data_IF_175282861145
#
_entry.id   IF_175282861145
#
_cell.length_a   1.000
_cell.length_b   1.000
_cell.length_c   1.000
_cell.angle_alpha   90.00
_cell.angle_beta   90.00
_cell.angle_gamma   90.00
#
_symmetry.space_group_name_H-M   'P 1'
#
loop_
_entity.id
_entity.type
_entity.pdbx_description
1 polymer ?
#
# COMPACT_ATOMS: atom_id res chain seq x y z
N UNK A 1 10.34 -16.68 59.73
CA UNK A 1 11.13 -15.45 58.51
C UNK A 1 11.87 -15.67 57.40
N UNK A 2 12.20 -17.22 56.90
CA UNK A 2 12.27 -17.16 55.99
C UNK A 2 11.62 -17.11 54.59
N UNK A 3 10.04 -18.14 55.15
CA UNK A 3 9.04 -17.98 54.22
C UNK A 3 8.32 -16.78 53.96
N UNK A 4 8.47 -15.29 55.00
CA UNK A 4 7.67 -14.15 54.65
C UNK A 4 8.90 -13.54 53.39
N UNK A 5 10.21 -13.62 53.81
CA UNK A 5 11.02 -13.15 52.71
C UNK A 5 10.65 -13.44 51.71
N UNK A 6 10.62 -14.79 51.83
CA UNK A 6 10.17 -15.59 50.10
C UNK A 6 8.80 -15.19 49.63
N UNK A 7 7.78 -14.76 50.49
CA UNK A 7 6.40 -14.18 50.03
C UNK A 7 6.76 -12.80 49.19
N UNK A 8 7.34 -12.25 50.10
CA UNK A 8 7.39 -10.41 49.81
C UNK A 8 8.22 -10.30 48.67
N UNK A 9 9.34 -11.75 48.15
CA UNK A 9 10.17 -11.66 46.98
C UNK A 9 9.45 -12.02 45.84
N UNK A 10 8.49 -12.72 46.45
CA UNK A 10 7.76 -13.15 45.45
C UNK A 10 6.00 -11.82 44.28
N UNK A 11 5.81 -11.26 45.74
CA UNK A 11 4.90 -10.17 45.24
C UNK A 11 5.66 -9.27 44.71
N UNK A 12 6.35 -8.42 44.94
CA UNK A 12 7.58 -7.69 44.48
C UNK A 12 7.85 -7.98 43.06
N UNK A 13 8.45 -9.37 42.31
CA UNK A 13 8.54 -9.66 41.08
C UNK A 13 7.12 -9.32 40.74
N UNK A 14 5.89 -10.38 41.52
CA UNK A 14 4.78 -10.37 40.75
C UNK A 14 4.40 -8.46 40.42
N UNK A 15 4.13 -7.27 41.12
CA UNK A 15 4.48 -5.96 40.54
C UNK A 15 5.04 -6.11 39.38
N UNK A 16 6.40 -5.88 39.73
CA UNK A 16 7.78 -5.68 38.14
C UNK A 16 7.17 -6.18 37.22
N UNK A 17 6.51 -7.58 37.30
CA UNK A 17 5.91 -8.39 36.28
C UNK A 17 4.81 -7.99 35.49
N UNK A 18 3.70 -7.08 36.32
CA UNK A 18 2.53 -6.95 36.21
C UNK A 18 2.82 -5.41 35.41
N UNK A 19 3.91 -4.26 36.09
CA UNK A 19 4.46 -3.30 35.42
C UNK A 19 5.08 -3.21 34.45
N UNK A 20 6.06 -4.28 34.17
CA UNK A 20 6.97 -3.88 32.84
C UNK A 20 5.52 -4.64 31.85
N UNK A 21 4.65 -5.26 31.27
CA UNK A 21 3.51 -5.75 30.58
C UNK A 21 2.98 -4.32 30.36
N UNK A 22 2.38 -4.00 32.03
CA UNK A 22 1.53 -2.42 31.15
C UNK A 22 2.32 -1.29 30.35
N UNK A 23 3.78 -1.35 30.58
CA UNK A 23 4.93 -0.52 30.58
C UNK A 23 4.75 -0.72 28.89
N UNK A 24 4.82 -2.32 28.16
CA UNK A 24 5.04 -2.70 27.22
C UNK A 24 3.84 -2.58 25.88
N UNK A 25 3.02 -2.65 27.01
CA UNK A 25 1.15 -2.35 26.50
C UNK A 25 1.69 -1.20 25.50
N UNK A 26 2.04 0.46 27.09
CA UNK A 26 1.72 1.65 26.46
C UNK A 26 3.06 1.85 25.11
N UNK A 27 4.15 1.29 25.58
CA UNK A 27 5.41 1.14 24.37
C UNK A 27 4.09 1.12 23.16
N UNK A 28 4.19 0.22 23.15
CA UNK A 28 3.65 -0.58 21.38
C UNK A 28 2.40 0.19 21.23
N UNK A 29 1.49 0.47 22.27
CA UNK A 29 0.55 1.66 21.58
C UNK A 29 1.07 3.31 20.91
N UNK A 30 2.08 3.89 21.66
CA UNK A 30 2.68 5.09 20.99
C UNK A 30 3.45 4.74 19.86
N UNK A 31 4.12 3.03 19.71
CA UNK A 31 4.93 2.87 18.59
C UNK A 31 3.39 2.93 17.23
N UNK A 32 2.59 1.98 17.16
CA UNK A 32 1.62 1.82 16.58
C UNK A 32 1.02 3.52 16.24
N UNK A 33 0.76 4.02 17.10
CA UNK A 33 0.01 5.84 17.06
C UNK A 33 0.74 6.26 16.22
N UNK A 34 2.13 7.02 16.02
CA UNK A 34 3.35 7.02 15.24
C UNK A 34 3.33 6.70 14.06
N UNK A 35 3.15 5.26 13.84
CA UNK A 35 2.87 4.39 12.63
C UNK A 35 2.23 4.35 11.81
N UNK A 36 0.97 5.31 12.31
CA UNK A 36 -0.68 5.52 11.64
C UNK A 36 -0.37 6.76 10.86
N UNK A 37 0.35 7.62 11.11
CA UNK A 37 0.39 9.22 10.39
C UNK A 37 1.39 8.66 9.21
N UNK A 38 2.85 7.87 9.50
CA UNK A 38 3.34 7.52 8.11
C UNK A 38 2.34 6.74 7.37
N UNK A 39 1.60 5.84 8.28
CA UNK A 39 0.77 4.80 6.98
C UNK A 39 -0.56 5.39 6.00
N UNK A 40 -0.69 6.67 7.21
CA UNK A 40 -1.72 7.59 5.85
C UNK A 40 -1.39 8.12 4.92
N UNK A 41 0.09 8.55 4.51
CA UNK A 41 1.05 9.18 3.61
C UNK A 41 1.27 8.03 2.57
N UNK A 42 0.97 6.88 3.26
CA UNK A 42 1.36 5.40 2.40
C UNK A 42 0.11 5.20 1.44
N UNK A 43 -0.66 4.90 2.08
CA UNK A 43 -2.19 5.09 1.71
C UNK A 43 -2.95 5.78 0.37
N UNK A 44 -2.18 7.11 0.68
CA UNK A 44 -2.60 8.15 -0.41
C UNK A 44 -1.76 8.45 -1.87
N UNK A 45 -0.68 7.94 -1.43
CA UNK A 45 0.40 7.12 -2.98
C UNK A 45 -0.41 5.89 -3.09
N UNK A 46 -0.36 5.08 -2.38
CA UNK A 46 -1.33 3.73 -3.16
C UNK A 46 -2.47 4.04 -3.81
N UNK A 47 -3.21 4.96 -2.86
CA UNK A 47 -4.76 4.95 -3.95
C UNK A 47 -4.53 6.05 -5.25
N UNK A 48 -3.52 6.42 -5.35
CA UNK A 48 -3.29 7.61 -6.12
C UNK A 48 -2.30 6.33 -7.78
N UNK A 49 -1.70 5.45 -7.23
CA UNK A 49 -1.25 4.62 -7.99
C UNK A 49 -2.48 3.78 -8.64
N UNK A 50 -3.37 3.19 -7.78
CA UNK A 50 -4.54 2.31 -7.95
C UNK A 50 -5.63 2.91 -8.86
N UNK A 51 -5.96 4.38 -8.62
CA UNK A 51 -6.16 5.31 -9.72
C UNK A 51 -5.27 5.58 -11.07
N UNK A 52 -4.27 5.23 -11.30
CA UNK A 52 -3.58 5.24 -12.82
C UNK A 52 -3.92 3.89 -13.16
N UNK A 53 -3.42 3.16 -12.35
CA UNK A 53 -3.64 1.57 -12.91
C UNK A 53 -5.19 1.41 -13.92
N UNK A 54 -6.42 1.77 -12.55
CA UNK A 54 -7.45 1.51 -13.17
C UNK A 54 -8.02 2.46 -14.78
N UNK A 55 -7.20 3.43 -14.42
CA UNK A 55 -7.15 4.16 -15.60
C UNK A 55 -6.53 3.94 -16.78
N UNK A 56 -5.69 2.99 -17.17
CA UNK A 56 -4.80 2.47 -17.93
C UNK A 56 -5.05 1.23 -18.79
N UNK A 57 -6.14 0.27 -17.18
CA UNK A 57 -7.21 -0.50 -17.45
C UNK A 57 -8.51 -0.01 -18.77
N UNK A 58 -8.83 0.99 -17.92
CA UNK A 58 -9.80 1.48 -18.92
C UNK A 58 -9.37 1.80 -20.45
N UNK A 59 -8.42 2.65 -20.70
CA UNK A 59 -8.12 2.38 -22.12
C UNK A 59 -7.43 0.86 -22.38
N UNK A 60 -7.13 0.50 -21.68
CA UNK A 60 -7.01 -1.23 -22.56
C UNK A 60 -8.33 -1.44 -23.02
N UNK A 61 -9.57 -1.45 -22.24
CA UNK A 61 -10.72 -2.21 -22.32
C UNK A 61 -11.84 -1.22 -23.83
N UNK A 62 -11.00 0.19 -23.73
CA UNK A 62 -11.58 0.92 -25.11
C UNK A 62 -10.57 0.42 -26.35
N UNK A 63 -9.87 -0.42 -26.12
CA UNK A 63 -8.27 -0.47 -27.43
C UNK A 63 -7.63 0.43 -27.57
N UNK A 64 -7.47 1.69 -26.74
CA UNK A 64 -7.06 2.99 -26.86
C UNK A 64 -5.35 2.20 -26.68
N UNK A 65 -4.67 2.45 -27.45
CA UNK A 65 -2.96 1.76 -27.53
C UNK A 65 -2.27 2.83 -26.47
N UNK A 66 -2.48 3.66 -25.51
CA UNK A 66 -1.87 4.01 -24.37
C UNK A 66 -2.37 3.46 -23.09
N UNK A 67 -3.40 1.86 -23.15
CA UNK A 67 -3.29 1.36 -22.01
C UNK A 67 -2.55 0.45 -22.44
N UNK A 68 -1.62 -0.18 -23.33
CA UNK A 68 -0.36 -1.36 -23.26
C UNK A 68 0.36 -0.27 -23.37
N UNK A 69 0.80 0.77 -24.07
CA UNK A 69 2.22 1.68 -24.16
C UNK A 69 2.43 3.02 -23.30
N UNK A 70 1.28 2.95 -22.45
CA UNK A 70 1.27 4.21 -21.88
C UNK A 70 0.98 5.29 -22.48
N UNK A 71 1.41 6.71 -22.30
CA UNK A 71 0.71 8.00 -22.91
C UNK A 71 2.16 8.24 -24.38
N UNK A 72 3.35 8.43 -23.63
CA UNK A 72 4.53 8.42 -24.25
C UNK A 72 5.14 7.03 -25.11
N UNK A 73 4.93 6.20 -24.81
CA UNK A 73 4.98 4.93 -25.73
C UNK A 73 3.50 5.04 -26.77
N UNK A 74 2.35 5.30 -26.77
CA UNK A 74 1.58 5.30 -27.43
C UNK A 74 1.81 6.24 -28.38
N UNK A 75 2.08 7.48 -27.99
CA UNK A 75 2.99 8.50 -29.04
C UNK A 75 3.92 7.42 -29.97
N UNK A 76 5.21 7.53 -28.91
CA UNK A 76 6.10 6.84 -29.98
C UNK A 76 5.90 5.98 -30.63
N UNK A 77 5.00 5.02 -30.47
CA UNK A 77 4.19 3.82 -31.53
C UNK A 77 3.59 4.43 -32.77
N UNK A 78 2.83 5.87 -32.68
CA UNK A 78 2.56 5.95 -33.51
C UNK A 78 3.15 6.65 -34.60
N UNK A 79 4.58 7.48 -33.71
CA UNK A 79 5.33 8.22 -34.72
C UNK A 79 6.23 7.08 -35.15
N UNK A 80 6.47 5.47 -35.00
CA UNK A 80 7.16 4.53 -35.41
C UNK A 80 6.35 3.94 -36.91
N UNK A 81 5.10 3.70 -36.27
CA UNK A 81 3.99 3.22 -36.97
C UNK A 81 2.87 3.61 -37.41
N UNK A 82 3.30 5.23 -38.57
CA UNK A 82 2.11 5.99 -38.43
C UNK A 82 0.52 4.96 -39.42
N UNK A 83 0.75 4.55 -39.90
CA UNK A 83 -0.17 3.46 -40.71
C UNK A 83 -1.00 2.30 -39.84
N UNK A 84 -0.62 2.54 -38.51
CA UNK A 84 -1.77 1.68 -37.68
C UNK A 84 -2.89 2.09 -37.30
N UNK A 85 -3.15 3.42 -37.30
CA UNK A 85 -4.00 4.23 -37.44
C UNK A 85 -4.79 4.36 -38.16
N UNK A 86 -4.27 4.02 -39.66
CA UNK A 86 -5.39 3.92 -40.63
C UNK A 86 -6.23 2.67 -41.08
N UNK A 87 -4.80 1.49 -40.49
CA UNK A 87 -5.65 0.19 -40.68
C UNK A 87 -6.74 0.20 -39.65
N UNK A 88 -6.38 0.50 -38.26
CA UNK A 88 -7.36 0.45 -36.99
C UNK A 88 -8.77 1.11 -37.62
N UNK A 89 -8.63 2.38 -38.56
CA UNK A 89 -9.84 2.57 -38.99
C UNK A 89 -10.34 2.17 -40.21
N UNK A 90 -9.97 1.29 -40.95
CA UNK A 90 -10.42 0.38 -42.00
C UNK A 90 -11.28 -1.54 -41.10
N UNK A 91 -10.35 -1.21 -40.08
CA UNK A 91 -11.13 -2.23 -39.24
C UNK A 91 -11.44 -2.41 -37.77
N UNK A 92 -13.12 -2.28 -38.45
CA UNK A 92 -13.81 -1.88 -37.17
C UNK A 92 -13.85 -3.16 -36.27
N UNK A 93 -13.03 -3.27 -35.09
CA UNK A 93 -13.26 -4.11 -34.00
C UNK A 93 -14.66 -4.55 -34.09
N UNK A 94 -15.00 -5.66 -34.43
CA UNK A 94 -16.56 -6.14 -34.22
C UNK A 94 -16.48 -6.62 -33.02
N UNK A 95 -17.93 -6.46 -32.21
CA UNK A 95 -18.12 -6.23 -30.96
C UNK A 95 -18.38 -7.92 -30.48
#
# INVERSE_FOLDING_TARGET
MALIIWIIIKLIWLIAGAAAVVGLFFLVRAIVREGRSRAEFRAADRAAVRFRADQQHRWVLRGDDRGIYGVEGAQLMHYLYPERGRVRRLLPLRE
#
